data_IF_657636145502
#
_entry.id   IF_657636145502
#
_cell.length_a   1.000
_cell.length_b   1.000
_cell.length_c   1.000
_cell.angle_alpha   90.00
_cell.angle_beta   90.00
_cell.angle_gamma   90.00
#
_symmetry.space_group_name_H-M   'P 1'
#
loop_
_entity.id
_entity.type
_entity.pdbx_description
1 polymer ?
#
# COMPACT_ATOMS: atom_id res chain seq x y z
N UNK A 1 1.80 6.45 12.45
CA UNK A 1 0.84 5.79 11.42
C UNK A 1 0.91 4.63 11.47
N UNK A 2 2.33 3.94 10.90
CA UNK A 2 2.57 1.96 11.06
C UNK A 2 1.51 1.11 11.77
N UNK A 3 1.50 1.58 12.99
CA UNK A 3 0.63 0.87 13.85
C UNK A 3 -1.10 0.70 13.27
N UNK A 4 -1.36 2.59 12.92
CA UNK A 4 -2.58 2.52 12.45
C UNK A 4 -3.37 2.22 10.85
N UNK A 5 -2.32 1.34 10.15
CA UNK A 5 -1.97 0.93 8.79
C UNK A 5 -2.04 -0.54 8.97
N UNK A 6 -1.95 -1.05 10.06
CA UNK A 6 -1.74 -2.47 10.45
C UNK A 6 -3.23 -2.79 11.01
N UNK A 7 -3.73 -2.01 11.91
CA UNK A 7 -4.84 -2.51 12.48
C UNK A 7 -6.42 -2.26 11.63
N UNK A 8 -6.01 -1.05 10.67
CA UNK A 8 -7.27 -0.84 9.90
C UNK A 8 -7.17 -0.76 8.22
N UNK A 9 -5.88 -0.61 7.70
CA UNK A 9 -5.67 -1.33 6.03
C UNK A 9 -5.09 -2.96 5.92
N UNK A 10 -5.83 -3.63 5.07
CA UNK A 10 -5.53 -4.94 4.86
C UNK A 10 -4.04 -4.49 4.01
N UNK A 11 -3.67 -5.77 3.59
CA UNK A 11 -2.19 -5.70 3.43
C UNK A 11 -2.05 -5.45 1.86
N UNK A 12 -3.17 -5.69 1.03
CA UNK A 12 -3.20 -5.29 -0.75
C UNK A 12 -3.16 -3.74 -0.11
N UNK A 13 -4.16 -3.24 0.33
CA UNK A 13 -3.91 -1.35 0.17
C UNK A 13 -2.77 -0.95 0.17
N UNK A 14 -2.29 -1.27 1.43
CA UNK A 14 -1.09 -0.69 1.74
C UNK A 14 -0.08 -1.07 0.33
N UNK A 15 -0.28 -2.31 0.24
CA UNK A 15 0.83 -2.91 -1.22
C UNK A 15 0.39 -2.02 -2.54
N UNK A 16 -1.15 -1.46 -3.11
CA UNK A 16 -1.53 -0.88 -3.90
C UNK A 16 -0.74 0.88 -3.63
N UNK A 17 -0.80 1.36 -3.06
CA UNK A 17 -0.28 2.55 -2.35
C UNK A 17 1.42 2.79 -2.73
N UNK A 18 2.16 1.67 -2.43
CA UNK A 18 3.55 1.48 -2.48
C UNK A 18 3.71 1.60 -4.02
N UNK A 19 3.02 0.43 -4.95
CA UNK A 19 3.32 0.35 -6.05
C UNK A 19 2.68 1.51 -6.80
N UNK A 20 1.55 2.37 -6.44
CA UNK A 20 1.41 3.42 -7.01
C UNK A 20 2.45 5.12 -6.86
N UNK A 21 3.04 4.97 -6.39
CA UNK A 21 4.21 5.92 -5.57
C UNK A 21 5.89 5.36 -6.04
N UNK A 22 5.88 4.27 -6.73
CA UNK A 22 6.79 3.35 -7.19
C UNK A 22 8.39 4.61 -7.84
N UNK A 23 7.26 5.46 -8.46
CA UNK A 23 8.00 5.70 -10.13
C UNK A 23 8.51 7.52 -9.69
N UNK A 24 7.47 7.62 -8.53
CA UNK A 24 8.06 9.25 -7.81
C UNK A 24 8.99 9.93 -7.30
N UNK A 25 9.31 10.76 -7.80
CA UNK A 25 11.09 11.16 -7.33
C UNK A 25 11.13 12.39 -6.31
N UNK A 26 9.65 12.66 -5.62
CA UNK A 26 9.08 12.83 -4.87
C UNK A 26 9.85 12.94 -3.12
N UNK A 27 10.35 14.01 -2.22
CA UNK A 27 10.82 13.87 -1.20
C UNK A 27 9.15 12.63 -0.24
N UNK A 28 8.48 13.39 -0.54
CA UNK A 28 7.21 13.49 0.37
C UNK A 28 6.63 11.31 -0.41
N UNK A 29 6.57 11.66 -1.46
CA UNK A 29 6.32 9.83 -1.94
C UNK A 29 7.20 8.91 -1.68
N UNK A 30 8.37 9.22 -1.62
CA UNK A 30 9.82 8.18 -0.98
C UNK A 30 9.80 8.18 0.52
N UNK A 31 9.40 9.44 1.21
CA UNK A 31 8.31 9.13 2.82
C UNK A 31 7.78 8.34 3.00
N UNK A 32 6.43 8.75 2.17
CA UNK A 32 5.29 7.57 2.02
C UNK A 32 5.47 6.13 2.19
N UNK A 33 6.42 5.55 0.88
CA UNK A 33 7.06 4.61 0.18
C UNK A 33 8.06 4.16 1.32
N UNK A 34 9.02 4.48 2.14
CA UNK A 34 9.07 3.75 3.22
C UNK A 34 8.74 3.65 4.34
N UNK A 35 7.44 3.97 4.88
CA UNK A 35 6.68 4.04 5.75
C UNK A 35 5.39 2.64 5.06
N UNK A 36 5.37 2.54 4.15
CA UNK A 36 4.69 1.35 3.64
C UNK A 36 5.08 0.17 4.01
N UNK A 37 6.26 0.52 3.14
CA UNK A 37 7.58 -0.84 3.32
C UNK A 37 7.91 -1.41 4.76
N UNK A 38 8.44 -0.69 5.67
CA UNK A 38 8.19 -0.99 7.00
C UNK A 38 7.09 -1.55 7.60
N UNK A 39 6.19 -1.34 6.79
CA UNK A 39 4.37 -1.60 7.60
C UNK A 39 4.82 -2.81 7.34
N UNK A 40 4.62 -3.13 5.49
CA UNK A 40 4.61 -3.94 5.04
C UNK A 40 5.59 -5.61 5.57
N UNK A 41 6.85 -5.28 5.70
CA UNK A 41 8.12 -6.14 6.80
C UNK A 41 7.52 -6.10 8.37
N UNK A 42 6.35 -5.59 8.90
CA UNK A 42 6.45 -6.16 9.88
C UNK A 42 5.02 -6.93 9.44
N UNK A 43 4.47 -6.49 9.11
CA UNK A 43 2.79 -7.57 8.27
C UNK A 43 3.47 -9.06 7.90
N UNK A 44 4.43 -8.84 7.17
CA UNK A 44 5.35 -10.09 6.72
C UNK A 44 5.53 -11.37 7.93
N UNK A 45 6.31 -10.59 9.06
CA UNK A 45 6.79 -10.88 10.66
C UNK A 45 5.79 -11.82 10.93
N UNK A 46 4.54 -10.41 11.44
CA UNK A 46 3.58 -10.97 11.91
C UNK A 46 2.61 -11.80 11.13
N UNK A 47 2.65 -12.28 10.20
CA UNK A 47 1.67 -13.80 9.22
C UNK A 47 2.74 -14.46 9.45
N UNK A 48 3.97 -14.68 9.42
CA UNK A 48 4.80 -15.51 8.96
C UNK A 48 4.76 -16.55 10.69
N UNK A 49 4.60 -15.41 11.98
CA UNK A 49 5.10 -15.98 13.28
C UNK A 49 2.96 -16.22 13.67
N UNK A 50 2.56 -15.67 12.43
CA UNK A 50 0.76 -16.82 12.64
C UNK A 50 0.03 -15.59 14.00
N UNK A 51 1.13 -14.66 14.53
CA UNK A 51 0.32 -13.58 15.28
C UNK A 51 -0.26 -12.24 14.36
N UNK A 52 -0.62 -12.34 13.69
CA UNK A 52 -0.85 -11.29 12.64
C UNK A 52 -2.31 -10.50 12.44
N UNK A 53 -3.20 -11.79 13.17
CA UNK A 53 -4.51 -11.15 13.48
C UNK A 53 -4.52 -10.64 15.04
N UNK A 54 -4.24 -11.45 16.36
CA UNK A 54 -3.88 -10.91 17.07
C UNK A 54 -3.28 -9.85 17.46
N UNK A 55 -2.20 -9.45 16.47
CA UNK A 55 -1.67 -8.28 16.72
C UNK A 55 -2.27 -6.90 16.28
N UNK A 56 -2.92 -7.27 14.98
CA UNK A 56 -4.11 -6.03 14.22
C UNK A 56 -5.52 -6.03 15.21
N UNK A 57 -5.74 -7.04 15.67
CA UNK A 57 -6.56 -6.52 16.72
C UNK A 57 -6.37 -6.24 17.82
N UNK A 58 -4.58 -6.31 19.05
CA UNK A 58 -4.27 -5.81 19.45
C UNK A 58 -4.41 -4.46 19.66
N UNK A 59 -3.64 -4.30 18.45
CA UNK A 59 -4.07 -2.63 17.93
C UNK A 59 -5.00 -2.23 17.53
N UNK A 60 -5.81 -2.61 17.06
CA UNK A 60 -7.25 -1.52 16.84
C UNK A 60 -8.01 -2.01 18.35
N UNK A 61 -7.65 -2.61 19.63
CA UNK A 61 -8.03 -2.15 21.13
C UNK A 61 -7.23 -1.18 21.64
N UNK A 62 -5.80 -1.28 21.65
CA UNK A 62 -4.92 -0.13 22.19
C UNK A 62 -5.47 1.10 21.12
N UNK A 63 -5.91 1.60 20.04
CA UNK A 63 -6.29 2.81 19.93
C UNK A 63 -7.31 2.83 20.79
N UNK A 64 -7.43 4.05 21.52
CA UNK A 64 -8.67 4.03 22.18
C UNK A 64 -10.24 4.01 21.71
N UNK A 65 -10.77 3.07 21.92
CA UNK A 65 -12.28 3.05 22.40
C UNK A 65 -13.47 3.96 22.62
N UNK A 66 -12.76 4.85 23.25
CA UNK A 66 -13.32 6.64 24.07
C UNK A 66 -12.96 7.66 23.38
N UNK A 67 -12.12 7.17 22.39
CA UNK A 67 -11.45 8.36 21.34
C UNK A 67 -12.52 8.10 20.35
N UNK A 68 -13.25 7.00 19.96
CA UNK A 68 -14.45 7.71 20.14
C UNK A 68 -15.45 5.92 19.91
N UNK A 69 -16.76 5.89 20.59
CA UNK A 69 -17.08 5.11 21.01
C UNK A 69 -18.46 5.08 19.88
N UNK A 70 -18.01 4.37 18.77
CA UNK A 70 -18.77 3.67 18.02
C UNK A 70 -18.08 3.23 16.59
N UNK A 71 -18.88 1.97 15.88
CA UNK A 71 -17.90 1.94 14.77
C UNK A 71 -17.09 2.92 14.44
N UNK A 72 -15.68 2.91 14.07
CA UNK A 72 -15.45 4.06 13.35
C UNK A 72 -16.35 4.86 12.24
N UNK A 73 -16.80 5.62 12.10
CA UNK A 73 -17.04 6.74 11.22
C UNK A 73 -15.55 7.14 11.34
N UNK A 74 -15.26 6.93 10.39
CA UNK A 74 -13.18 7.39 10.41
C UNK A 74 -13.92 8.51 10.28
N UNK A 75 -13.22 9.24 11.90
CA UNK A 75 -13.66 10.64 11.79
C UNK A 75 -13.50 11.53 10.67
N UNK A 76 -14.85 12.73 10.72
CA UNK A 76 -14.77 13.26 9.19
C UNK A 76 -13.66 14.16 9.10
N UNK A 77 -12.32 14.41 9.97
CA UNK A 77 -11.09 14.91 10.11
C UNK A 77 -10.22 14.12 8.93
N UNK A 78 -10.16 12.71 9.82
CA UNK A 78 -9.41 11.35 9.72
C UNK A 78 -9.58 11.11 8.12
N UNK A 79 -10.89 11.43 7.60
CA UNK A 79 -11.42 10.28 6.47
C UNK A 79 -11.16 11.30 5.60
N UNK A 80 -11.24 13.02 5.87
CA UNK A 80 -11.04 14.36 5.35
C UNK A 80 -9.74 13.98 4.87
N UNK A 81 -8.66 13.46 5.76
CA UNK A 81 -7.08 13.25 6.06
C UNK A 81 -6.89 12.44 4.69
N UNK A 82 -7.59 11.07 4.59
CA UNK A 82 -7.20 10.27 3.55
C UNK A 82 -7.70 10.93 2.20
N UNK A 83 -9.05 11.46 2.05
CA UNK A 83 -9.87 12.07 0.76
C UNK A 83 -8.81 12.83 0.42
N UNK A 84 -7.78 14.19 0.92
CA UNK A 84 -7.59 14.96 0.80
C UNK A 84 -6.15 14.40 0.25
N UNK A 85 -5.56 13.20 0.48
CA UNK A 85 -4.57 12.79 0.11
C UNK A 85 -4.73 12.15 -1.54
N UNK A 86 -5.89 11.79 -1.61
CA UNK A 86 -6.74 10.47 -2.62
C UNK A 86 -6.74 11.67 -3.42
N UNK A 87 -7.68 12.60 -3.30
CA UNK A 87 -7.50 14.27 -4.59
C UNK A 87 -6.09 14.45 -4.53
N UNK A 88 -5.87 14.70 -4.19
CA UNK A 88 -4.03 15.47 -3.85
C UNK A 88 -3.20 14.27 -5.41
N UNK A 89 -3.43 12.95 -4.52
CA UNK A 89 -2.25 12.26 -5.54
C UNK A 89 -3.32 12.03 -7.15
N UNK A 90 -5.06 12.02 -7.13
CA UNK A 90 -5.43 11.60 -8.44
C UNK A 90 -5.52 13.44 -9.20
N UNK A 91 -5.32 14.07 -8.83
CA UNK A 91 -5.01 15.87 -9.62
C UNK A 91 -3.35 15.62 -10.18
N UNK A 92 -2.63 15.06 -9.72
CA UNK A 92 -1.30 15.12 -10.39
C UNK A 92 -1.41 14.18 -11.13
N UNK A 93 -2.39 12.59 -11.23
CA UNK A 93 -2.44 12.02 -12.45
C UNK A 93 -3.70 12.29 -12.93
N UNK A 94 -4.20 13.50 -13.17
CA UNK A 94 -5.73 13.87 -13.66
C UNK A 94 -5.67 14.01 -15.11
N UNK A 95 -6.28 13.66 -16.21
CA UNK A 95 -6.53 13.13 -17.35
C UNK A 95 -6.43 14.65 -17.90
N UNK A 96 -6.92 15.50 -17.37
CA UNK A 96 -6.85 17.28 -17.36
C UNK A 96 -5.42 17.51 -17.29
N UNK A 97 -4.52 17.88 -18.15
CA UNK A 97 -3.19 18.40 -18.46
C UNK A 97 -3.47 19.38 -17.06
N UNK A 98 -4.63 20.75 -17.51
CA UNK A 98 -4.08 21.59 -16.70
C UNK A 98 -4.38 22.06 -15.33
N UNK A 99 -5.17 20.73 -15.04
CA UNK A 99 -5.57 20.37 -13.85
C UNK A 99 -4.27 19.41 -12.76
N UNK A 100 -3.33 18.96 -13.85
CA UNK A 100 -2.32 18.38 -12.98
C UNK A 100 -1.21 19.21 -12.75
N UNK A 101 -1.00 20.70 -13.41
CA UNK A 101 0.31 21.53 -13.78
C UNK A 101 -0.25 22.35 -12.49
N UNK A 102 -1.75 22.21 -11.95
CA UNK A 102 -1.87 23.45 -10.84
C UNK A 102 -1.97 22.87 -10.00
N UNK A 103 -2.43 20.83 -9.26
CA UNK A 103 -1.28 20.55 -8.31
C UNK A 103 0.11 20.22 -8.32
N UNK A 104 0.37 20.07 -9.67
CA UNK A 104 1.81 19.52 -9.48
C UNK A 104 2.57 21.49 -9.09
N UNK A 105 2.43 22.87 -9.24
CA UNK A 105 2.64 24.02 -8.94
C UNK A 105 1.90 24.26 -7.55
N UNK A 106 1.24 23.83 -7.44
CA UNK A 106 0.55 23.61 -5.79
C UNK A 106 1.32 23.11 -4.90
N UNK A 107 2.02 21.88 -4.78
CA UNK A 107 2.86 20.97 -3.89
C UNK A 107 4.34 21.63 -4.25
N UNK A 108 5.09 22.24 -4.75
CA UNK A 108 6.10 22.90 -5.19
C UNK A 108 5.92 24.50 -3.98
N UNK A 109 4.86 25.11 -4.69
CA UNK A 109 4.77 26.66 -4.14
C UNK A 109 4.60 26.30 -2.65
N UNK A 110 4.00 25.52 -2.47
CA UNK A 110 3.29 24.77 -0.61
C UNK A 110 4.71 24.22 0.10
N UNK A 111 5.76 23.96 -0.47
CA UNK A 111 6.50 23.35 -0.18
C UNK A 111 6.55 22.29 0.69
N UNK A 112 5.35 21.00 0.03
CA UNK A 112 4.57 20.11 0.59
C UNK A 112 5.92 18.99 0.95
N UNK A 113 6.97 19.05 0.01
CA UNK A 113 7.91 17.77 0.22
C UNK A 113 8.70 18.57 1.64
N UNK A 114 8.81 19.35 2.25
CA UNK A 114 9.58 19.76 3.41
C UNK A 114 8.73 19.17 4.76
N UNK A 115 7.86 19.17 4.67
CA UNK A 115 6.41 19.13 5.68
C UNK A 115 6.24 17.97 5.89
N UNK A 116 6.10 17.76 7.45
CA UNK A 116 5.66 16.83 7.95
C UNK A 116 3.98 16.41 7.47
N UNK A 117 3.49 14.85 7.69
CA UNK A 117 2.45 14.64 7.02
C UNK A 117 1.12 15.39 7.65
N UNK A 118 0.99 15.47 9.07
CA UNK A 118 0.27 15.92 9.54
C UNK A 118 0.18 17.53 9.40
N UNK A 119 1.10 18.32 8.57
CA UNK A 119 0.99 19.58 8.65
C UNK A 119 0.89 19.79 7.03
N UNK A 120 0.98 18.80 6.02
CA UNK A 120 0.29 19.06 4.76
C UNK A 120 -1.21 18.93 4.41
N UNK A 121 -1.65 17.88 5.36
CA UNK A 121 -3.25 17.53 5.55
C UNK A 121 -3.93 19.05 5.33
N UNK A 122 -3.96 20.52 6.05
CA UNK A 122 -4.62 21.21 6.01
C UNK A 122 -4.69 21.63 4.77
N UNK A 123 -3.55 21.62 4.12
CA UNK A 123 -3.25 22.67 2.51
C UNK A 123 -3.77 21.98 1.31
N UNK A 124 -3.62 20.27 1.58
CA UNK A 124 -4.02 19.59 0.75
C UNK A 124 -5.77 19.38 0.56
N UNK A 125 -6.24 19.53 1.62
CA UNK A 125 -7.83 19.28 1.73
C UNK A 125 -8.77 20.42 1.63
N UNK A 126 -7.63 21.71 1.28
CA UNK A 126 -8.20 22.75 0.52
C UNK A 126 -8.31 22.86 -1.24
N UNK A 127 -7.96 21.73 -1.74
CA UNK A 127 -7.39 21.88 -3.05
C UNK A 127 -8.97 21.25 -3.51
N UNK A 128 -8.71 21.76 -4.76
CA UNK A 128 -10.25 21.40 -5.80
C UNK A 128 -10.18 19.81 -5.63
N UNK A 129 -11.43 19.19 -5.96
CA UNK A 129 -11.66 18.13 -6.26
C UNK A 129 -11.27 17.61 -7.72
N UNK A 130 -10.39 16.35 -7.72
CA UNK A 130 -9.21 16.36 -8.80
C UNK A 130 -10.40 15.52 -9.81
N UNK A 131 -10.30 15.41 -11.24
CA UNK A 131 -10.62 15.07 -12.66
C UNK A 131 -9.92 13.67 -12.28
N UNK A 132 -11.15 12.71 -12.10
CA UNK A 132 -10.61 10.84 -11.94
C UNK A 132 -10.87 10.78 -13.34
N UNK A 133 -10.55 10.16 -14.25
CA UNK A 133 -10.56 9.46 -15.06
C UNK A 133 -11.71 8.24 -14.91
N UNK A 134 -13.23 8.78 -15.23
CA UNK A 134 -13.97 7.05 -15.13
C UNK A 134 -14.09 6.18 -15.87
N UNK A 135 -13.73 5.04 -15.18
CA UNK A 135 -12.57 4.27 -15.33
C UNK A 135 -12.31 2.78 -14.72
N UNK A 136 -12.14 2.07 -14.10
CA UNK A 136 -11.55 1.26 -13.26
C UNK A 136 -10.21 1.56 -12.39
N UNK A 137 -10.46 1.22 -11.01
CA UNK A 137 -9.31 1.66 -10.01
C UNK A 137 -7.88 1.05 -10.80
N UNK A 138 -7.54 2.39 -10.86
CA UNK A 138 -5.86 2.14 -11.62
C UNK A 138 -5.08 2.09 -10.14
N UNK A 139 -4.30 0.60 -10.65
CA UNK A 139 -3.68 0.01 -9.64
C UNK A 139 -4.05 -1.11 -8.69
N UNK A 140 -4.70 -1.92 -10.23
CA UNK A 140 -4.81 -3.53 -9.65
C UNK A 140 -2.71 -4.05 -9.61
N UNK A 141 -2.71 -4.21 -8.36
CA UNK A 141 -1.24 -5.37 -8.47
C UNK A 141 -1.06 -6.14 -9.28
N UNK A 142 -0.13 -6.03 -10.10
CA UNK A 142 0.30 -7.59 -10.48
C UNK A 142 0.73 -8.43 -10.04
N UNK A 143 0.19 -8.98 -8.74
CA UNK A 143 -0.50 -10.57 -8.19
C UNK A 143 -1.49 -10.46 -7.98
N UNK A 144 -2.46 -9.38 -7.64
CA UNK A 144 -3.66 -9.63 -7.09
C UNK A 144 -4.44 -10.78 -7.66
N UNK A 145 -4.60 -11.47 -8.72
CA UNK A 145 -5.10 -12.43 -9.32
C UNK A 145 -3.77 -13.84 -8.29
N UNK A 146 -3.52 -13.54 -7.84
CA UNK A 146 -2.17 -14.76 -7.17
C UNK A 146 -2.03 -14.71 -5.91
N UNK A 147 -2.93 -13.91 -5.44
CA UNK A 147 -2.75 -13.36 -4.02
C UNK A 147 -2.53 -15.14 -2.95
N UNK A 148 -3.38 -15.80 -3.19
CA UNK A 148 -3.62 -17.00 -2.21
C UNK A 148 -1.78 -17.71 -2.60
N UNK A 149 -1.22 -18.15 -4.09
CA UNK A 149 0.26 -18.53 -3.99
C UNK A 149 0.97 -17.29 -3.25
N UNK A 150 0.93 -16.22 -3.36
CA UNK A 150 1.91 -14.88 -3.01
C UNK A 150 2.15 -15.35 -1.45
N UNK A 151 1.24 -15.82 -0.76
CA UNK A 151 1.25 -16.46 0.76
C UNK A 151 1.49 -17.96 0.73
N UNK A 152 1.79 -18.50 -0.21
CA UNK A 152 2.24 -19.89 0.05
C UNK A 152 3.67 -20.06 -0.18
N UNK A 153 4.08 -19.07 -1.41
CA UNK A 153 5.39 -18.41 -1.16
C UNK A 153 6.16 -18.51 -0.46
N UNK A 154 5.28 -17.07 0.59
CA UNK A 154 5.84 -16.27 1.79
C UNK A 154 6.19 -17.46 2.38
N UNK A 155 5.37 -18.30 3.00
CA UNK A 155 5.42 -19.23 4.02
C UNK A 155 6.83 -20.57 3.77
N UNK A 156 7.17 -20.65 2.64
CA UNK A 156 7.90 -21.77 1.78
C UNK A 156 8.82 -20.98 2.33
N UNK A 157 9.26 -19.54 1.38
CA UNK A 157 10.36 -18.97 2.23
C UNK A 157 11.11 -18.81 3.15
N UNK A 158 9.39 -18.59 4.03
CA UNK A 158 10.39 -18.28 5.48
C UNK A 158 10.40 -19.85 6.33
N UNK A 159 10.33 -20.57 5.58
CA UNK A 159 10.68 -22.39 6.15
C UNK A 159 11.92 -22.59 5.01
N UNK A 160 12.86 -21.78 5.09
CA UNK A 160 14.19 -21.99 4.65
C UNK A 160 14.21 -22.14 3.23
N UNK A 161 12.78 -21.93 2.15
CA UNK A 161 12.86 -22.42 0.66
C UNK A 161 13.67 -21.57 -0.20
N UNK A 162 14.39 -21.23 -1.07
CA UNK A 162 14.71 -20.66 -2.03
C UNK A 162 13.54 -20.22 -2.86
N UNK A 163 13.18 -18.28 -3.11
CA UNK A 163 11.94 -18.32 -3.88
C UNK A 163 11.44 -19.07 -4.89
N UNK A 164 12.57 -19.58 -6.51
CA UNK A 164 12.63 -20.29 -7.00
C UNK A 164 11.86 -21.63 -6.97
N UNK A 165 11.97 -22.47 -5.61
CA UNK A 165 11.86 -23.48 -5.18
C UNK A 165 9.90 -23.48 -4.94
N UNK A 166 10.00 -22.06 -3.90
CA UNK A 166 8.45 -21.84 -3.08
C UNK A 166 7.72 -21.53 -4.34
N UNK A 167 7.89 -20.87 -5.65
CA UNK A 167 7.30 -20.58 -6.25
C UNK A 167 6.76 -21.98 -7.47
N UNK A 168 7.77 -22.81 -7.52
CA UNK A 168 7.33 -24.48 -7.90
C UNK A 168 6.49 -24.93 -7.36
N UNK A 169 6.79 -25.30 -5.85
CA UNK A 169 5.47 -25.66 -4.98
C UNK A 169 4.51 -25.03 -4.68
N UNK A 170 4.34 -23.69 -4.89
CA UNK A 170 3.15 -22.70 -4.96
C UNK A 170 2.46 -23.27 -6.54
N UNK A 171 3.06 -23.33 -7.52
CA UNK A 171 2.46 -23.91 -8.95
C UNK A 171 1.86 -25.09 -8.62
N UNK A 172 2.73 -26.21 -8.14
CA UNK A 172 2.33 -27.57 -8.10
C UNK A 172 1.00 -27.58 -6.90
N UNK A 173 0.61 -26.66 -6.57
CA UNK A 173 -0.69 -26.76 -5.24
C UNK A 173 -1.71 -26.41 -6.38
N UNK A 174 -1.75 -25.49 -7.00
CA UNK A 174 -2.98 -25.02 -7.66
C UNK A 174 -3.27 -26.30 -8.78
N UNK A 175 -2.61 -27.47 -9.14
CA UNK A 175 -2.86 -28.44 -10.33
C UNK A 175 -2.59 -28.02 -11.38
N UNK A 176 -2.30 -26.87 -11.85
CA UNK A 176 -3.01 -26.57 -13.22
C UNK A 176 -1.82 -27.14 -14.50
N UNK A 177 -1.95 -27.43 -15.68
CA UNK A 177 -1.08 -27.14 -16.66
C UNK A 177 -0.29 -26.17 -16.63
N UNK A 178 0.75 -26.50 -16.83
CA UNK A 178 2.54 -25.44 -17.76
C UNK A 178 3.11 -24.84 -16.01
N UNK A 179 3.26 -25.81 -15.19
CA UNK A 179 3.80 -25.81 -13.95
C UNK A 179 4.92 -24.93 -14.24
N UNK A 180 5.96 -25.07 -14.74
CA UNK A 180 6.95 -24.67 -14.98
C UNK A 180 7.16 -23.04 -15.25
N UNK A 181 6.00 -22.70 -16.60
CA UNK A 181 5.80 -21.46 -16.89
C UNK A 181 5.14 -20.54 -15.83
N UNK A 182 4.24 -21.23 -14.71
CA UNK A 182 3.54 -20.88 -14.14
C UNK A 182 4.30 -20.13 -12.85
N UNK A 183 5.11 -21.49 -12.49
CA UNK A 183 6.73 -21.09 -11.56
C UNK A 183 7.13 -19.71 -11.72
N UNK A 184 7.66 -19.56 -12.82
CA UNK A 184 8.48 -18.99 -13.17
C UNK A 184 7.61 -16.90 -13.06
N UNK A 185 6.37 -17.09 -13.55
CA UNK A 185 5.88 -16.04 -13.67
C UNK A 185 5.55 -15.88 -11.70
N UNK A 186 4.94 -16.80 -11.20
CA UNK A 186 4.80 -16.74 -9.40
C UNK A 186 6.06 -15.89 -8.82
N UNK A 187 7.46 -16.70 -9.40
CA UNK A 187 8.54 -16.06 -8.55
C UNK A 187 8.74 -14.73 -8.86
N UNK A 188 8.61 -14.36 -10.66
CA UNK A 188 8.84 -12.95 -11.05
C UNK A 188 8.08 -12.00 -9.85
N UNK A 189 6.70 -11.94 -9.94
CA UNK A 189 5.99 -11.32 -9.33
C UNK A 189 6.02 -11.44 -7.98
N UNK A 190 6.65 -12.37 -7.43
CA UNK A 190 6.51 -12.46 -5.98
C UNK A 190 8.51 -11.66 -5.78
N UNK A 191 8.98 -11.41 -6.42
CA UNK A 191 10.48 -10.24 -6.28
C UNK A 191 9.75 -9.10 -6.80
N UNK A 192 8.99 -8.88 -7.55
CA UNK A 192 8.14 -7.13 -7.67
C UNK A 192 7.46 -6.70 -6.36
N UNK A 193 6.48 -7.75 -5.38
CA UNK A 193 6.34 -7.62 -4.57
C UNK A 193 7.54 -7.72 -3.14
N UNK A 194 8.74 -8.01 -3.43
CA UNK A 194 9.40 -7.78 -2.19
C UNK A 194 9.93 -6.56 -2.52
N UNK A 195 10.35 -5.96 -3.39
CA UNK A 195 10.75 -4.51 -4.26
C UNK A 195 10.13 -3.59 -3.14
N UNK A 196 8.41 -4.00 -3.07
CA UNK A 196 7.98 -2.57 -2.16
C UNK A 196 8.04 -3.04 -0.62
N UNK A 197 8.86 -3.65 -0.17
CA UNK A 197 9.56 -3.82 0.87
C UNK A 197 10.60 -3.65 1.48
N UNK A 198 11.72 -3.26 0.25
CA UNK A 198 13.09 -2.80 0.35
C UNK A 198 13.07 -1.35 0.67
N UNK A 199 13.55 -0.72 1.46
CA UNK A 199 14.03 0.76 2.31
C UNK A 199 15.44 0.94 1.07
N UNK A 200 14.93 1.63 -0.08
CA UNK A 200 16.04 1.82 -0.80
C UNK A 200 16.07 3.46 -0.52
#
# INVERSE_FOLDING_TARGET
>A
MRDYWIAHRDEQQIEAEAYGLQDSAESFARKVRAECAETLQRIDRLIVSGSYEQERARLAAQIPSGAMSAPPEITPRIQAAFDAFDNYTAGKNSPDPDQRARFERFGLAAGLATMELHEIVPFIAALEPAKRKQGRRRHLLPWESCRTEMGWIRQSVYSGHSIPKAARLAAEKTRRAGIENRAKTLERLYRQKLKLRDIN
#
